data_IF_589764894873
#
_entry.id   IF_589764894873
#
_cell.length_a   1.000
_cell.length_b   1.000
_cell.length_c   1.000
_cell.angle_alpha   90.00
_cell.angle_beta   90.00
_cell.angle_gamma   90.00
#
_symmetry.space_group_name_H-M   'P 1'
#
loop_
_entity.id
_entity.type
_entity.pdbx_description
1 polymer ?
#
# COMPACT_ATOMS: atom_id res chain seq x y z
N UNK A 1 -12.10 -8.52 2.90
CA UNK A 1 -11.70 -7.80 3.42
C UNK A 1 -13.17 -6.41 3.71
N UNK A 2 -13.17 -6.61 5.62
CA UNK A 2 -14.06 -5.25 5.57
C UNK A 2 -13.26 -3.88 6.16
N UNK A 3 -13.34 -2.84 5.51
CA UNK A 3 -12.57 -1.80 6.58
C UNK A 3 -11.94 -0.68 5.72
N UNK A 4 -10.94 -0.13 6.00
CA UNK A 4 -9.84 -0.06 5.22
C UNK A 4 -8.33 -1.06 5.83
N UNK A 5 -8.36 -1.28 4.50
CA UNK A 5 -7.11 -2.12 3.85
C UNK A 5 -5.73 -1.62 3.76
N UNK A 6 -4.48 -1.57 4.18
CA UNK A 6 -3.32 -1.07 3.80
C UNK A 6 -2.22 -2.13 3.23
N UNK A 7 -1.98 -2.27 1.62
CA UNK A 7 -0.89 -3.65 1.32
C UNK A 7 0.16 -2.95 0.93
N UNK A 8 1.16 -3.34 1.43
CA UNK A 8 2.57 -2.54 0.13
C UNK A 8 2.86 -3.89 -0.46
N UNK A 9 2.75 -3.81 -1.94
CA UNK A 9 3.60 -4.93 -2.53
C UNK A 9 5.17 -4.78 -2.77
N UNK A 10 5.99 -5.52 -2.10
CA UNK A 10 7.13 -5.52 -2.14
C UNK A 10 8.19 -7.31 -2.68
N UNK A 11 9.23 -7.27 -2.56
CA UNK A 11 9.97 -7.95 -3.14
C UNK A 11 11.49 -8.15 -2.23
N UNK A 12 12.00 -9.36 -1.85
CA UNK A 12 12.88 -9.42 -1.34
C UNK A 12 14.47 -8.76 -1.74
N UNK A 13 14.48 -8.45 -3.26
CA UNK A 13 15.83 -8.20 -3.68
C UNK A 13 15.34 -6.62 -3.25
N UNK A 14 14.41 -5.97 -3.29
CA UNK A 14 14.33 -4.62 -3.19
C UNK A 14 14.54 -4.11 -1.79
N UNK A 15 14.62 -5.00 -0.57
CA UNK A 15 14.25 -5.04 0.63
C UNK A 15 14.45 -3.74 1.72
N UNK A 16 15.63 -3.42 0.68
CA UNK A 16 15.92 -1.79 1.31
C UNK A 16 15.29 -0.69 1.24
N UNK A 17 13.93 -0.61 0.19
CA UNK A 17 13.32 -0.02 -0.07
C UNK A 17 11.98 -0.05 0.19
N UNK A 18 11.53 -0.80 0.92
CA UNK A 18 10.37 -0.99 1.45
C UNK A 18 9.68 -0.05 2.64
N UNK A 19 8.53 0.07 2.25
CA UNK A 19 7.84 0.82 3.62
C UNK A 19 8.21 0.99 4.94
N UNK A 20 8.55 1.79 5.17
CA UNK A 20 9.03 1.67 6.89
C UNK A 20 8.34 2.05 8.10
N UNK A 21 7.30 2.86 7.55
CA UNK A 21 6.14 3.57 7.95
C UNK A 21 4.85 2.51 8.07
N UNK A 22 5.23 1.59 7.45
CA UNK A 22 3.69 0.57 7.20
C UNK A 22 3.12 0.74 8.57
N UNK A 23 3.77 0.13 9.28
CA UNK A 23 3.04 -0.40 10.73
C UNK A 23 3.06 0.90 11.75
N UNK A 24 3.13 2.31 11.14
CA UNK A 24 3.01 3.08 11.86
C UNK A 24 1.21 4.08 11.72
N UNK A 25 0.71 3.15 10.68
CA UNK A 25 -0.69 3.51 9.99
C UNK A 25 -1.78 3.46 11.18
N UNK A 26 -2.57 4.40 11.20
CA UNK A 26 -3.73 3.97 12.07
C UNK A 26 -5.05 4.27 11.23
N UNK A 27 -6.11 3.72 12.00
CA UNK A 27 -7.40 3.34 11.46
C UNK A 27 -7.58 2.22 10.13
N UNK A 28 -6.62 1.75 10.45
CA UNK A 28 -6.78 0.49 9.19
C UNK A 28 -5.52 -1.10 9.51
N UNK A 29 -5.86 -0.98 8.63
CA UNK A 29 -5.44 -2.84 8.97
C UNK A 29 -4.13 -2.46 7.95
N UNK A 30 -2.78 -3.24 8.53
CA UNK A 30 -1.95 -3.03 7.45
C UNK A 30 -1.13 -4.78 7.30
N UNK A 31 -0.78 -4.93 5.77
CA UNK A 31 -0.71 -6.37 5.06
C UNK A 31 0.66 -5.89 4.53
N UNK A 32 1.52 -6.72 4.65
CA UNK A 32 3.01 -6.64 3.22
C UNK A 32 2.94 -7.92 2.57
N UNK A 33 3.13 -7.84 1.47
CA UNK A 33 2.94 -9.14 0.78
C UNK A 33 4.15 -9.03 -0.38
N UNK A 34 4.55 -9.71 -0.13
CA UNK A 34 5.99 -10.80 -1.04
C UNK A 34 5.22 -10.92 -2.48
N UNK A 35 5.95 -10.73 -3.76
CA UNK A 35 4.92 -10.81 -5.01
C UNK A 35 6.47 -11.55 -6.01
N UNK A 36 7.32 -11.57 -4.86
CA UNK A 36 8.42 -13.08 -5.45
C UNK A 36 7.99 -14.13 -5.12
N UNK A 37 7.52 -14.45 -3.87
CA UNK A 37 6.47 -15.56 -3.21
C UNK A 37 5.32 -15.80 -3.81
N UNK A 38 4.62 -14.71 -4.36
CA UNK A 38 3.11 -14.91 -5.09
C UNK A 38 3.56 -14.19 -6.29
N UNK A 39 3.59 -15.04 -7.82
CA UNK A 39 3.46 -14.68 -8.91
C UNK A 39 2.31 -13.78 -9.05
N UNK A 40 1.66 -14.85 -8.78
CA UNK A 40 -0.07 -14.37 -9.35
C UNK A 40 -0.32 -12.60 -8.87
N UNK A 41 0.45 -12.30 -8.00
CA UNK A 41 -0.07 -11.51 -7.06
C UNK A 41 0.10 -9.75 -8.03
N UNK A 42 1.15 -9.96 -8.47
CA UNK A 42 1.41 -8.89 -9.55
C UNK A 42 0.58 -8.95 -10.84
N UNK A 43 0.02 -9.92 -11.37
CA UNK A 43 -0.80 -9.78 -12.22
C UNK A 43 -2.01 -9.26 -12.02
N UNK A 44 -2.95 -10.33 -10.72
CA UNK A 44 -3.81 -9.66 -10.42
C UNK A 44 -4.12 -8.52 -10.15
N UNK A 45 -3.38 -7.31 -8.99
CA UNK A 45 -3.12 -6.21 -8.46
C UNK A 45 -2.52 -5.37 -9.29
N UNK A 46 -1.98 -5.38 -10.73
CA UNK A 46 -1.74 -4.85 -11.56
C UNK A 46 -0.47 -4.33 -10.83
N UNK A 47 0.41 -4.95 -10.17
CA UNK A 47 1.75 -4.52 -9.61
C UNK A 47 2.74 -4.18 -10.83
N UNK A 48 2.94 -3.31 -11.24
CA UNK A 48 4.08 -2.87 -12.42
C UNK A 48 5.56 -2.58 -11.55
N UNK A 49 5.51 -2.27 -10.29
CA UNK A 49 6.88 -1.81 -9.68
C UNK A 49 6.49 -2.07 -8.62
N UNK A 50 7.61 -2.05 -7.78
CA UNK A 50 8.07 -2.52 -6.37
C UNK A 50 8.78 -1.79 -5.51
N UNK A 51 7.99 -1.16 -4.32
CA UNK A 51 7.01 -1.20 -3.59
C UNK A 51 6.14 -0.19 -3.57
N UNK A 52 5.18 -1.05 -4.08
CA UNK A 52 3.54 -0.52 -4.35
C UNK A 52 2.72 -0.31 -3.24
N UNK A 53 2.22 0.47 -2.56
CA UNK A 53 1.43 0.64 -1.68
C UNK A 53 -0.26 1.00 -1.94
N UNK A 54 -0.95 -0.10 -1.83
CA UNK A 54 -2.63 0.58 -1.98
C UNK A 54 -3.30 0.29 -0.92
N UNK A 55 -4.24 1.13 -1.29
CA UNK A 55 -5.44 1.42 -0.03
C UNK A 55 -6.52 0.42 -0.24
N UNK A 56 -7.07 -0.16 0.28
CA UNK A 56 -8.29 -0.57 0.24
C UNK A 56 -9.57 -0.42 0.71
N UNK A 57 -10.49 0.11 0.60
CA UNK A 57 -11.66 0.22 1.43
C UNK A 57 -12.54 -0.90 1.18
N UNK A 58 -13.48 -1.61 1.99
CA UNK A 58 -14.02 -2.53 1.51
C UNK A 58 -13.90 -3.53 0.44
N UNK A 59 -12.47 -4.17 0.61
CA UNK A 59 -12.24 -4.72 -1.09
C UNK A 59 -12.07 -3.77 -2.15
N UNK A 60 -11.74 -2.54 -2.41
CA UNK A 60 -12.22 -1.83 -3.57
C UNK A 60 -10.62 -1.02 -3.25
N UNK A 61 -9.78 -0.57 -4.38
CA UNK A 61 -9.00 -0.32 -4.64
C UNK A 61 -9.42 1.34 -4.72
N UNK A 62 -8.76 2.53 -3.82
CA UNK A 62 -9.11 3.76 -3.46
C UNK A 62 -8.14 4.43 -3.57
N UNK A 63 -6.73 4.35 -3.49
CA UNK A 63 -5.79 5.21 -3.42
C UNK A 63 -4.30 4.32 -3.86
N UNK A 64 -3.57 4.25 -4.36
CA UNK A 64 -2.32 3.65 -5.18
C UNK A 64 -1.41 4.30 -5.00
N UNK A 65 0.03 4.07 -4.64
CA UNK A 65 1.01 5.00 -4.21
C UNK A 65 2.45 3.96 -4.81
N UNK A 66 2.70 4.79 -5.88
CA UNK A 66 3.87 3.60 -7.02
C UNK A 66 5.22 4.06 -6.85
N UNK A 67 6.25 3.21 -6.98
CA UNK A 67 7.45 4.02 -6.67
C UNK A 67 7.87 4.75 -7.77
N UNK A 68 9.05 5.72 -7.77
CA UNK A 68 9.48 6.49 -8.57
C UNK A 68 10.67 5.68 -9.82
N UNK A 69 11.49 5.79 -10.94
CA UNK A 69 12.13 4.93 -11.26
C UNK A 69 13.16 4.49 -10.81
N UNK A 70 13.79 5.11 -9.91
CA UNK A 70 14.75 4.28 -9.17
C UNK A 70 14.19 3.27 -7.45
N UNK A 71 13.05 3.18 -8.36
CA UNK A 71 12.06 1.92 -7.42
C UNK A 71 11.76 2.43 -5.80
N UNK A 72 12.18 3.42 -5.66
CA UNK A 72 11.65 4.09 -4.12
C UNK A 72 10.88 4.76 -4.23
N UNK A 73 10.03 4.51 -2.66
CA UNK A 73 8.45 5.24 -2.81
C UNK A 73 8.59 6.28 -2.17
N UNK A 74 7.79 7.36 -3.00
CA UNK A 74 8.60 9.10 -2.47
C UNK A 74 7.12 9.29 -1.53
N UNK A 75 6.21 8.44 -1.57
CA UNK A 75 4.82 8.52 -0.65
C UNK A 75 5.87 8.52 0.68
N UNK A 76 5.49 9.07 2.03
CA UNK A 76 5.82 8.82 2.76
C UNK A 76 4.50 8.79 4.05
N UNK A 77 4.82 7.90 5.34
CA UNK A 77 3.75 7.83 5.96
C UNK A 77 2.47 8.35 6.73
N UNK A 78 3.08 9.47 6.48
CA UNK A 78 2.16 10.88 6.38
C UNK A 78 1.37 11.33 5.24
N UNK A 79 1.72 10.64 4.19
CA UNK A 79 0.91 10.96 2.97
C UNK A 79 0.03 10.22 3.05
N UNK A 80 0.31 8.97 3.27
CA UNK A 80 -0.46 7.54 3.34
C UNK A 80 -1.59 7.82 3.96
N UNK A 81 -1.39 8.43 5.43
CA UNK A 81 -2.07 8.42 6.49
C UNK A 81 -3.32 9.40 6.04
N UNK A 82 -2.55 10.86 5.52
CA UNK A 82 -3.31 11.78 5.19
C UNK A 82 -4.48 11.15 3.92
N UNK A 83 -4.30 9.92 2.90
CA UNK A 83 -5.34 9.31 2.32
C UNK A 83 -6.29 8.59 2.96
N UNK A 84 -6.02 8.15 3.86
CA UNK A 84 -7.20 7.28 5.13
C UNK A 84 -7.78 7.87 5.86
N UNK A 85 -7.12 9.09 6.13
CA UNK A 85 -8.19 10.40 7.06
C UNK A 85 -8.95 10.69 5.93
N UNK A 86 -8.46 10.86 5.00
CA UNK A 86 -9.81 11.38 3.90
C UNK A 86 -10.89 10.72 4.15
N UNK A 87 -10.44 9.23 3.66
CA UNK A 87 -11.03 8.29 3.41
C UNK A 87 -12.57 7.89 4.69
N UNK A 88 -11.64 7.64 5.85
CA UNK A 88 -12.41 8.00 7.07
C UNK A 88 -13.62 9.60 7.27
N UNK A 89 -13.08 10.33 7.24
CA UNK A 89 -14.13 11.75 6.90
C UNK A 89 -14.87 11.37 5.83
N UNK A 90 -14.50 10.97 5.01
CA UNK A 90 -15.78 10.96 4.09
C UNK A 90 -17.13 10.00 4.45
N UNK A 91 -16.51 8.92 4.94
CA UNK A 91 -17.69 7.74 5.76
C UNK A 91 -18.77 8.64 6.83
N UNK A 92 -18.12 9.55 7.30
CA UNK A 92 -18.82 10.66 8.39
C UNK A 92 -19.77 11.31 7.14
N UNK A 93 -19.67 11.53 6.32
CA UNK A 93 -20.74 12.25 5.23
C UNK A 93 -21.83 12.13 4.68
#
# INVERSE_FOLDING_TARGET
>A
SKGIVVVEYWAEWNNANKFKELKELKDCTVYRACISSCSDAASKYKIKAIPTVIIYDNGEEVARFSPNIMLQLEATGKDVQSAIDEIVLNKFQ
#
